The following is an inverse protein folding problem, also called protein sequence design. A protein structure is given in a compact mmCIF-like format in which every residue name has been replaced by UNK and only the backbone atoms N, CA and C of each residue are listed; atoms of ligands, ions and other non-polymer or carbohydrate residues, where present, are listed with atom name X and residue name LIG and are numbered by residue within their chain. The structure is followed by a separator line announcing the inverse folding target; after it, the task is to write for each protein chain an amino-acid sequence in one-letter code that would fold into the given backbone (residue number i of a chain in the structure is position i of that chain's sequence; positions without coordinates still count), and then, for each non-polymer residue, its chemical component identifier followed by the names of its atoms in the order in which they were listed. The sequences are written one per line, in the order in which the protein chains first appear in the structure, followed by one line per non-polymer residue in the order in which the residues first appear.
data_IF_389058634525
#
_entry.id   IF_389058634525
#
_cell.length_a   1.000
_cell.length_b   1.000
_cell.length_c   1.000
_cell.angle_alpha   90.00
_cell.angle_beta   90.00
_cell.angle_gamma   90.00
#
_symmetry.space_group_name_H-M   'P 1'
#
loop_
_entity.id
_entity.type
_entity.pdbx_description
1 polymer ?
#
# COMPACT_ATOMS: atom_id res chain seq x y z
N UNK A 1 -26.49 -1.17 -47.80
CA UNK A 1 -27.08 -1.79 -46.64
C UNK A 1 -26.14 -2.55 -45.96
N UNK A 2 -25.37 -2.87 -44.73
CA UNK A 2 -24.41 -3.71 -44.35
C UNK A 2 -22.62 -2.76 -44.52
N UNK A 3 -22.65 -2.06 -43.79
CA UNK A 3 -21.03 -1.63 -43.15
C UNK A 3 -20.93 -1.29 -42.15
N UNK A 4 -21.84 -0.85 -41.02
CA UNK A 4 -22.28 -0.80 -39.70
C UNK A 4 -21.71 -1.55 -38.60
N UNK A 5 -22.01 -2.77 -38.40
CA UNK A 5 -22.18 -3.87 -37.27
C UNK A 5 -21.02 -4.57 -36.74
N UNK A 6 -20.07 -4.51 -37.23
CA UNK A 6 -18.35 -4.95 -36.69
C UNK A 6 -17.64 -3.90 -36.17
N UNK A 7 -17.84 -2.70 -35.66
CA UNK A 7 -16.93 -1.58 -35.23
C UNK A 7 -17.62 -2.06 -33.44
N UNK A 8 -18.69 -2.13 -32.89
CA UNK A 8 -18.85 -1.55 -31.76
C UNK A 8 -18.82 -3.13 -30.83
N UNK A 9 -18.39 -4.49 -31.38
CA UNK A 9 -17.96 -5.55 -30.47
C UNK A 9 -16.64 -5.86 -29.81
N UNK A 10 -16.09 -5.19 -30.85
CA UNK A 10 -14.42 -5.13 -30.02
C UNK A 10 -14.32 -4.00 -29.09
N UNK A 11 -14.91 -2.86 -29.16
CA UNK A 11 -14.53 -1.85 -27.84
C UNK A 11 -15.22 -2.35 -26.78
N UNK A 12 -16.36 -3.42 -26.63
CA UNK A 12 -16.73 -3.56 -25.48
C UNK A 12 -16.06 -5.15 -25.36
N UNK A 13 -15.11 -5.42 -25.70
CA UNK A 13 -14.66 -7.09 -24.88
C UNK A 13 -12.62 -6.31 -24.39
N UNK A 14 -12.26 -5.29 -25.22
CA UNK A 14 -11.22 -4.35 -24.73
C UNK A 14 -11.37 -2.98 -23.81
N UNK A 15 -12.64 -2.74 -23.44
CA UNK A 15 -12.64 -2.12 -22.34
C UNK A 15 -12.95 -2.41 -21.12
N UNK A 16 -13.26 -3.58 -20.82
CA UNK A 16 -12.86 -4.09 -19.28
C UNK A 16 -11.82 -4.96 -18.94
N UNK A 17 -10.71 -4.86 -19.30
CA UNK A 17 -9.23 -5.76 -19.21
C UNK A 17 -8.61 -4.41 -18.31
N UNK A 18 -8.69 -3.43 -17.70
CA UNK A 18 -8.16 -2.00 -17.30
C UNK A 18 -8.42 -2.10 -15.13
N UNK A 19 -9.26 -3.04 -14.82
CA UNK A 19 -9.34 -3.04 -13.74
C UNK A 19 -8.35 -3.86 -12.84
N UNK A 20 -6.97 -3.67 -12.41
CA UNK A 20 -6.57 -4.74 -11.04
C UNK A 20 -7.55 -4.43 -10.00
N UNK A 21 -8.29 -5.32 -9.32
CA UNK A 21 -8.62 -5.40 -8.15
C UNK A 21 -7.77 -5.15 -7.12
N UNK A 22 -8.23 -4.31 -7.10
CA UNK A 22 -7.23 -3.55 -5.13
C UNK A 22 -7.85 -4.60 -4.33
N UNK A 23 -6.63 -5.01 -3.66
CA UNK A 23 -6.93 -5.99 -2.23
C UNK A 23 -7.33 -5.22 -1.30
N UNK A 24 -8.36 -4.68 -0.57
CA UNK A 24 -9.00 -3.88 0.09
C UNK A 24 -8.75 -4.84 1.31
N UNK A 25 -9.28 -3.29 2.48
CA UNK A 25 -8.55 -3.69 4.16
C UNK A 25 -9.89 -4.44 4.52
N UNK A 26 -9.78 -5.69 5.12
CA UNK A 26 -10.86 -6.19 5.86
C UNK A 26 -11.45 -5.23 6.96
N UNK A 27 -12.55 -4.95 7.63
CA UNK A 27 -12.73 -4.50 9.14
C UNK A 27 -12.66 -5.19 9.73
N UNK A 28 -11.41 -6.50 10.07
CA UNK A 28 -11.21 -7.58 10.51
C UNK A 28 -10.42 -6.88 12.06
N UNK A 29 -10.84 -6.87 13.41
CA UNK A 29 -9.58 -7.09 14.21
C UNK A 29 -9.06 -8.11 14.86
N UNK A 30 -7.42 -7.70 14.90
CA UNK A 30 -6.48 -8.92 15.05
C UNK A 30 -5.31 -8.51 13.64
N UNK A 31 -6.52 -8.30 12.25
CA UNK A 31 -5.21 -8.46 11.18
C UNK A 31 -4.39 -6.69 11.18
N UNK A 32 -3.11 -7.26 10.83
CA UNK A 32 -1.93 -6.40 11.25
C UNK A 32 -1.03 -5.97 9.78
N UNK A 33 -0.89 -4.81 9.75
CA UNK A 33 -0.16 -4.49 8.13
C UNK A 33 1.16 -3.73 8.51
N UNK A 34 1.93 -4.29 7.95
CA UNK A 34 3.28 -3.68 7.55
C UNK A 34 3.34 -2.02 7.49
N UNK A 35 4.09 -1.18 8.17
CA UNK A 35 4.36 -0.06 7.75
C UNK A 35 5.55 0.54 8.02
N UNK A 36 6.18 1.63 7.23
CA UNK A 36 7.28 1.90 7.02
C UNK A 36 7.43 3.59 6.79
N UNK A 37 8.29 4.26 6.37
CA UNK A 37 8.75 5.69 5.75
C UNK A 37 9.63 5.67 4.43
N UNK A 38 9.85 6.10 3.75
CA UNK A 38 10.47 6.04 2.53
C UNK A 38 12.05 6.34 3.06
N UNK A 39 12.27 7.09 4.08
CA UNK A 39 13.95 6.75 4.57
C UNK A 39 14.22 5.67 5.26
N UNK A 40 13.16 4.91 5.45
CA UNK A 40 13.32 3.94 6.63
C UNK A 40 14.41 2.77 6.10
N UNK A 41 15.31 2.66 6.54
CA UNK A 41 16.24 1.28 5.97
C UNK A 41 15.25 0.20 6.47
N UNK A 42 15.54 -0.84 5.13
CA UNK A 42 14.83 -2.21 5.56
C UNK A 42 15.85 -2.82 6.46
N UNK A 43 16.15 -2.26 7.41
CA UNK A 43 16.91 -3.33 7.89
C UNK A 43 15.81 -4.43 9.34
N UNK A 44 16.85 -5.74 9.42
CA UNK A 44 16.04 -6.95 9.94
C UNK A 44 15.24 -6.84 11.26
N UNK A 45 15.21 -5.83 11.74
CA UNK A 45 14.65 -5.21 12.50
C UNK A 45 13.00 -5.34 12.41
N UNK A 46 12.60 -5.47 13.56
CA UNK A 46 10.84 -5.54 14.11
C UNK A 46 10.61 -4.39 13.41
N UNK A 47 9.59 -5.01 11.89
CA UNK A 47 8.94 -3.32 11.16
C UNK A 47 7.56 -3.21 12.46
N UNK A 48 7.02 -2.04 12.61
CA UNK A 48 6.26 -1.59 12.57
C UNK A 48 5.25 -2.36 12.53
N UNK A 49 3.82 -2.19 13.24
CA UNK A 49 2.60 -2.87 12.50
C UNK A 49 1.48 -1.69 12.85
N UNK A 50 0.58 -1.84 12.06
CA UNK A 50 -0.78 -1.04 12.77
C UNK A 50 -1.61 -2.23 12.36
N UNK A 51 -2.65 -2.33 13.10
CA UNK A 51 -2.92 -3.55 13.22
C UNK A 51 -5.31 -2.87 13.48
N UNK A 52 -5.42 -3.85 12.72
CA UNK A 52 -6.95 -3.28 12.83
C UNK A 52 -7.62 -3.98 14.49
N UNK A 53 -8.08 -3.47 14.67
CA UNK A 53 -8.82 -2.86 16.10
C UNK A 53 -10.30 -2.24 16.09
N UNK A 54 -11.26 -2.32 17.30
CA UNK A 54 -12.37 -1.69 17.87
C UNK A 54 -11.87 0.21 18.22
N UNK A 55 -12.32 1.41 17.45
CA UNK A 55 -11.12 2.72 18.07
C UNK A 55 -12.36 2.94 19.34
N UNK A 56 -11.68 2.71 20.60
CA UNK A 56 -11.91 3.22 21.45
C UNK A 56 -12.71 4.44 22.21
N UNK A 57 -12.64 5.71 21.14
CA UNK A 57 -13.38 6.86 21.09
C UNK A 57 -14.55 6.74 20.05
N UNK A 58 -15.03 5.92 19.20
CA UNK A 58 -16.19 5.63 18.16
C UNK A 58 -16.72 4.70 18.71
N UNK A 59 -17.62 4.71 19.15
CA UNK A 59 -19.04 3.83 19.40
C UNK A 59 -19.25 2.63 17.86
N UNK A 60 -18.88 1.25 18.03
CA UNK A 60 -18.98 0.38 17.17
C UNK A 60 -18.29 0.75 15.90
N UNK A 61 -17.08 1.18 16.08
CA UNK A 61 -16.08 1.60 14.65
C UNK A 61 -14.70 0.63 14.88
N UNK A 62 -14.71 0.01 14.46
CA UNK A 62 -13.57 -0.37 13.32
C UNK A 62 -12.32 -0.15 12.48
N UNK A 63 -11.26 0.17 13.12
CA UNK A 63 -10.22 1.17 12.67
C UNK A 63 -8.61 0.69 12.84
N UNK A 64 -8.13 0.85 11.49
CA UNK A 64 -6.22 0.75 12.02
C UNK A 64 -5.45 2.11 12.48
N UNK A 65 -4.69 2.17 13.91
CA UNK A 65 -3.94 3.22 14.19
C UNK A 65 -2.83 3.10 13.85
N UNK A 66 -1.97 3.84 13.40
CA UNK A 66 -0.39 3.82 13.17
C UNK A 66 0.35 4.40 14.61
N UNK A 67 1.52 4.42 14.28
CA UNK A 67 2.40 4.78 15.23
C UNK A 67 2.55 6.63 15.39
N UNK A 68 1.62 6.79 14.23
CA UNK A 68 1.81 8.12 14.84
C UNK A 68 0.45 8.97 15.13
N UNK A 69 -0.31 8.24 15.21
CA UNK A 69 -1.23 8.72 16.28
C UNK A 69 -2.34 9.21 15.09
N UNK A 70 -2.26 8.75 13.74
CA UNK A 70 -3.08 8.60 12.54
C UNK A 70 -4.31 7.62 12.96
N UNK A 71 -5.42 7.30 12.43
CA UNK A 71 -6.76 6.21 12.59
C UNK A 71 -7.14 6.12 11.27
N UNK A 72 -7.21 5.36 10.47
CA UNK A 72 -8.01 5.00 9.60
C UNK A 72 -9.31 4.29 10.01
N UNK A 73 -10.15 4.49 9.63
CA UNK A 73 -11.78 4.09 9.80
C UNK A 73 -11.92 3.78 8.86
N UNK A 74 -12.02 2.04 8.68
CA UNK A 74 -12.88 1.04 7.91
C UNK A 74 -14.48 0.82 7.92
N UNK A 75 -14.66 0.55 8.86
CA UNK A 75 -16.35 0.54 9.27
C UNK A 75 -16.90 1.09 10.39
N UNK A 76 -18.26 1.45 10.91
CA UNK A 76 -18.28 2.06 12.00
C UNK A 76 -20.38 1.66 11.47
N UNK A 77 -20.56 1.12 12.81
CA UNK A 77 -21.97 0.60 12.89
C UNK A 77 -22.98 2.25 13.03
N UNK A 78 -23.57 2.34 12.25
CA UNK A 78 -24.78 3.33 12.26
C UNK A 78 -24.67 4.60 11.90
N UNK A 79 -23.53 4.71 11.22
CA UNK A 79 -23.44 5.94 10.38
C UNK A 79 -23.96 6.07 8.93
N UNK A 80 -25.30 6.23 8.96
CA UNK A 80 -25.36 7.09 7.89
C UNK A 80 -24.76 7.86 7.12
N UNK A 81 -24.60 7.22 5.60
CA UNK A 81 -23.89 7.72 5.01
C UNK A 81 -22.40 8.41 5.58
N UNK A 82 -21.12 7.58 5.69
CA UNK A 82 -20.01 8.38 5.24
C UNK A 82 -20.28 8.34 3.71
N UNK A 83 -19.94 9.08 3.07
CA UNK A 83 -20.32 9.26 1.27
C UNK A 83 -19.26 8.05 1.21
N UNK A 84 -19.96 7.51 -0.46
CA UNK A 84 -19.57 6.21 -0.58
C UNK A 84 -18.27 6.49 -1.02
N UNK A 85 -17.19 6.15 -0.03
CA UNK A 85 -15.90 6.26 -1.43
C UNK A 85 -15.44 5.58 -2.05
N UNK A 86 -14.76 6.42 -2.87
CA UNK A 86 -14.04 4.85 -3.90
C UNK A 86 -13.57 3.70 -3.38
N UNK A 87 -13.60 2.62 -3.90
CA UNK A 87 -12.87 1.18 -3.10
C UNK A 87 -11.84 1.46 -3.33
N UNK A 88 -11.19 1.13 -1.78
CA UNK A 88 -9.34 1.36 -1.87
C UNK A 88 -9.03 3.09 -1.36
N UNK A 89 -10.30 3.89 -0.88
CA UNK A 89 -10.52 5.36 -0.19
C UNK A 89 -11.02 4.81 0.97
N UNK A 90 -10.10 5.30 2.20
CA UNK A 90 -10.69 5.32 3.61
C UNK A 90 -10.52 6.51 4.44
N UNK A 91 -11.62 6.93 4.89
CA UNK A 91 -11.93 8.17 5.78
C UNK A 91 -10.40 8.03 7.28
N UNK A 92 -9.60 9.20 7.47
CA UNK A 92 -8.31 8.74 8.03
C UNK A 92 -8.73 10.24 9.25
N UNK A 93 -8.72 9.58 10.60
CA UNK A 93 -8.36 10.97 11.31
C UNK A 93 -6.88 11.39 12.00
N UNK A 94 -6.25 12.25 11.50
CA UNK A 94 -4.96 12.62 11.76
C UNK A 94 -5.09 13.16 13.37
N UNK A 95 -3.90 13.33 13.61
CA UNK A 95 -3.13 13.57 14.89
C UNK A 95 -3.73 14.36 15.52
N UNK A 96 -3.67 15.75 14.82
CA UNK A 96 -5.01 16.53 14.86
C UNK A 96 -5.96 16.96 15.32
N UNK A 97 -6.47 15.60 15.28
CA UNK A 97 -7.82 15.21 14.71
C UNK A 97 -9.10 15.77 13.54
N UNK A 98 -8.45 16.58 12.84
CA UNK A 98 -8.88 16.66 11.46
C UNK A 98 -9.48 15.44 10.93
N UNK A 99 -10.66 15.38 10.04
CA UNK A 99 -10.78 14.51 9.40
C UNK A 99 -10.63 14.60 7.45
N UNK A 100 -9.84 13.35 7.22
CA UNK A 100 -9.31 13.47 5.85
C UNK A 100 -9.82 11.97 5.50
N UNK A 101 -9.38 11.93 3.70
CA UNK A 101 -9.21 10.74 3.12
C UNK A 101 -7.97 10.38 2.37
N UNK A 102 -7.75 9.05 2.45
CA UNK A 102 -6.31 8.65 2.06
C UNK A 102 -7.27 7.55 1.04
N UNK A 103 -6.05 7.16 0.00
CA UNK A 103 -6.31 6.30 -0.94
C UNK A 103 -5.38 5.11 -1.19
N UNK A 104 -5.76 4.06 -1.60
CA UNK A 104 -4.92 2.93 -2.03
C UNK A 104 -4.20 3.46 -2.80
N UNK A 105 -2.76 2.86 -3.26
CA UNK A 105 -2.28 2.84 -4.53
C UNK A 105 -1.55 2.09 -4.56
N UNK A 106 -0.58 1.81 -6.34
CA UNK A 106 -0.02 0.59 -6.46
C UNK A 106 1.68 1.31 -6.54
N UNK A 107 2.19 0.89 -5.73
CA UNK A 107 3.95 1.23 -5.03
C UNK A 107 3.98 0.65 -6.10
N UNK A 108 5.09 0.80 -7.40
CA UNK A 108 5.39 -0.11 -8.51
C UNK A 108 7.34 -0.18 -8.04
N UNK A 109 7.54 0.40 -7.19
CA UNK A 109 9.18 0.11 -6.58
C UNK A 109 9.11 -0.61 -5.37
N UNK A 110 7.99 -1.30 -4.58
CA UNK A 110 8.18 -1.73 -4.10
C UNK A 110 7.31 -3.54 -4.08
N UNK A 111 6.30 -3.17 -5.67
CA UNK A 111 5.65 -4.04 -6.17
C UNK A 111 4.24 -4.24 -5.02
N UNK A 112 3.73 -3.51 -4.54
CA UNK A 112 2.89 -3.81 -2.92
C UNK A 112 1.55 -2.25 -3.55
N UNK A 113 0.40 -3.07 -3.13
CA UNK A 113 0.18 -1.70 -2.87
C UNK A 113 -0.15 -1.14 -1.61
N UNK A 114 0.07 0.01 -1.28
CA UNK A 114 -0.02 1.12 -0.09
C UNK A 114 -1.00 1.70 0.22
N UNK A 115 -1.11 2.17 1.43
CA UNK A 115 -2.46 3.36 2.00
C UNK A 115 -0.58 4.56 2.28
N UNK A 116 -0.53 5.87 2.01
CA UNK A 116 0.57 6.95 2.23
C UNK A 116 -0.77 7.81 3.32
N UNK A 117 -0.36 7.63 4.45
CA UNK A 117 -0.74 8.96 5.25
C UNK A 117 -0.15 10.49 5.05
N UNK A 118 -0.81 11.37 5.93
CA UNK A 118 -0.38 12.53 5.71
C UNK A 118 0.99 12.75 6.39
N UNK A 119 1.16 11.86 7.44
CA UNK A 119 2.57 11.75 7.86
C UNK A 119 3.81 11.06 7.39
N UNK A 120 3.21 10.50 5.94
CA UNK A 120 4.32 10.10 4.87
C UNK A 120 4.64 8.55 5.81
N UNK A 121 3.48 7.99 6.28
CA UNK A 121 3.96 6.87 6.79
C UNK A 121 2.93 5.64 5.69
N UNK A 122 3.84 4.93 5.02
CA UNK A 122 3.23 3.81 4.08
C UNK A 122 2.17 2.78 5.06
N UNK A 123 1.51 2.09 4.34
CA UNK A 123 0.94 0.45 5.42
C UNK A 123 1.08 -0.10 4.21
N UNK A 124 1.28 -1.05 4.26
CA UNK A 124 1.54 -2.32 3.00
C UNK A 124 0.24 -3.24 3.07
N UNK A 125 -0.83 -3.05 1.97
CA UNK A 125 -1.82 -3.51 2.35
C UNK A 125 -1.73 -4.78 2.00
N UNK A 126 -1.15 -5.24 0.29
CA UNK A 126 -0.78 -5.98 -0.24
C UNK A 126 0.57 -5.90 -1.04
N UNK A 127 1.51 -7.13 -0.53
CA UNK A 127 2.53 -6.95 -2.20
C UNK A 127 2.12 -8.09 -3.15
N UNK A 128 2.37 -8.12 -3.99
CA UNK A 128 2.44 -9.22 -5.47
C UNK A 128 4.22 -9.88 -5.25
N UNK A 129 3.92 -11.06 -5.47
CA UNK A 129 4.91 -11.64 -5.27
C UNK A 129 5.64 -11.38 -6.45
N UNK A 130 7.28 -11.26 -6.14
CA UNK A 130 8.07 -10.74 -7.24
C UNK A 130 8.29 -12.25 -8.16
N UNK A 131 7.74 -12.07 -9.12
CA UNK A 131 7.84 -13.19 -10.43
C UNK A 131 9.41 -13.10 -10.64
N UNK A 132 10.43 -14.05 -9.63
CA UNK A 132 11.53 -13.78 -10.27
C UNK A 132 12.21 -13.74 -8.82
N UNK A 133 12.19 -14.79 -7.75
CA UNK A 133 13.51 -16.24 -7.87
C UNK A 133 12.86 -16.86 -6.31
N UNK A 134 12.89 -17.88 -6.03
CA UNK A 134 12.96 -18.53 -4.52
C UNK A 134 13.63 -18.02 -4.11
N UNK A 135 13.27 -18.02 -2.70
CA UNK A 135 13.59 -17.88 -1.47
C UNK A 135 15.31 -17.33 -1.12
N UNK A 136 15.23 -15.80 -1.21
CA UNK A 136 16.91 -15.52 -0.46
C UNK A 136 17.85 -15.29 -1.04
N UNK A 137 18.39 -14.42 -2.02
CA UNK A 137 19.89 -14.00 -2.45
C UNK A 137 19.39 -12.25 -2.49
N UNK A 138 19.95 -11.68 -1.50
CA UNK A 138 20.74 -10.46 -1.04
C UNK A 138 22.11 -10.11 -2.21
N UNK A 139 21.96 -9.85 -3.61
CA UNK A 139 23.09 -9.49 -3.80
C UNK A 139 23.82 -8.32 -3.39
N UNK A 140 24.43 -8.81 -2.90
CA UNK A 140 25.71 -7.38 -2.19
C UNK A 140 26.47 -7.29 -3.25
N UNK A 141 26.86 -6.30 -3.94
CA UNK A 141 27.55 -5.67 -4.85
C UNK A 141 28.68 -5.70 -3.98
N UNK A 142 29.65 -6.43 -3.70
CA UNK A 142 31.03 -5.73 -3.37
C UNK A 142 31.67 -5.09 -4.26
N UNK A 143 31.60 -3.69 -3.79
CA UNK A 143 32.64 -2.25 -3.90
C UNK A 143 33.99 -2.91 -3.61
N UNK A 144 34.34 -3.68 -4.53
CA UNK A 144 35.80 -3.84 -4.41
C UNK A 144 36.92 -2.51 -5.00
N UNK A 145 37.52 -1.94 -4.06
CA UNK A 145 38.11 -0.78 -4.16
C UNK A 145 39.34 -0.96 -5.57
N UNK A 146 39.32 0.03 -6.36
CA UNK A 146 40.23 -0.37 -7.76
C UNK A 146 41.37 -0.15 -6.64
N UNK A 147 42.25 -1.77 -7.01
CA UNK A 147 43.89 -1.38 -7.05
C UNK A 147 44.43 -0.30 -7.84
N UNK A 148 44.87 0.46 -7.59
CA UNK A 148 45.67 1.44 -8.07
C UNK A 148 46.61 0.62 -8.31
N UNK A 149 47.33 0.62 -9.67
CA UNK A 149 48.66 -0.16 -10.57
C UNK A 149 49.39 0.63 -10.11
N UNK A 150 50.47 0.16 -9.04
CA UNK A 150 51.91 0.62 -8.59
C UNK A 150 52.69 0.20 -10.02
N UNK A 151 52.76 0.76 -10.90
CA UNK A 151 54.00 0.45 -11.30
C UNK A 151 55.46 0.81 -10.60
N UNK A 152 55.99 -0.61 -10.55
CA UNK A 152 57.52 -0.58 -10.31
C UNK A 152 58.25 -1.74 -11.12
N UNK A 153 59.08 -1.26 -11.66
CA UNK A 153 60.76 -1.49 -11.76
C UNK A 153 60.41 -2.18 -13.35
N UNK A 154 61.15 -2.69 -14.07
CA UNK A 154 62.85 -2.12 -14.10
C UNK A 154 63.01 -1.99 -16.08
#
# INVERSE_FOLDING_TARGET
MEKSVILISIACVFGVVLGEDLHLIEPKPGQCYDTYTENQPIYLGRIPRACVRRLPNQKDCVGLRTKNNETIVLECKGARTSKTLEPGCYRIINKDKSDGVVCQKYMKRRGCEVITTPSNLNIEVYCHPVLGTDASVIVVKDNKPRRERRDKNT
#
